data_IF_220491838383
#
_entry.id   IF_220491838383
#
_cell.length_a   1.000
_cell.length_b   1.000
_cell.length_c   1.000
_cell.angle_alpha   90.00
_cell.angle_beta   90.00
_cell.angle_gamma   90.00
#
_symmetry.space_group_name_H-M   'P 1'
#
loop_
_entity.id
_entity.type
_entity.pdbx_description
1 polymer ?
#
# COMPACT_ATOMS: atom_id res chain seq x y z
N UNK A 1 -8.72 -3.38 -4.61
CA UNK A 1 -7.25 -3.33 -4.25
C UNK A 1 -7.08 -1.56 -3.37
N UNK A 2 -6.92 -2.30 -2.49
CA UNK A 2 -6.60 -1.21 -1.04
C UNK A 2 -5.90 -0.81 -0.74
N UNK A 3 -4.72 -1.50 -1.58
CA UNK A 3 -3.22 -0.77 -0.70
C UNK A 3 -2.60 0.19 -1.78
N UNK A 4 -2.46 1.50 -1.67
CA UNK A 4 -1.61 2.65 -2.00
C UNK A 4 -0.17 2.24 -2.42
N UNK A 5 0.14 2.58 -3.37
CA UNK A 5 1.76 2.30 -3.38
C UNK A 5 2.44 1.11 -2.86
N UNK A 6 2.14 -0.10 -3.41
CA UNK A 6 2.33 -1.13 -2.94
C UNK A 6 3.73 -1.34 -2.92
N UNK A 7 4.36 -2.15 -1.65
CA UNK A 7 5.31 -2.39 -1.84
C UNK A 7 6.73 -0.94 -1.59
N UNK A 8 6.12 0.17 -1.84
CA UNK A 8 6.83 1.05 -2.30
C UNK A 8 7.17 1.56 -3.69
N UNK A 9 6.93 0.75 -4.61
CA UNK A 9 7.42 0.33 -5.53
C UNK A 9 6.47 0.31 -6.97
N UNK A 10 5.22 0.20 -6.75
CA UNK A 10 4.12 -0.52 -7.97
C UNK A 10 3.59 0.89 -8.26
N UNK A 11 3.47 2.21 -7.74
CA UNK A 11 3.17 3.69 -7.57
C UNK A 11 1.12 3.08 -8.14
N UNK A 12 0.74 2.50 -7.53
CA UNK A 12 -0.48 2.43 -7.73
C UNK A 12 -1.53 3.12 -7.18
N UNK A 13 -2.82 3.57 -6.94
CA UNK A 13 -3.74 4.26 -6.67
C UNK A 13 -4.53 2.70 -5.76
N UNK A 14 -5.28 3.42 -4.29
CA UNK A 14 -6.26 2.76 -3.87
C UNK A 14 -7.42 3.07 -4.01
N UNK A 15 -8.65 1.46 -3.79
CA UNK A 15 -10.15 2.35 -3.57
C UNK A 15 -10.49 1.32 -2.78
N UNK A 16 -11.55 1.98 -1.95
CA UNK A 16 -12.66 1.15 -1.49
C UNK A 16 -13.83 1.18 -2.22
N UNK A 17 -15.12 0.10 -2.04
CA UNK A 17 -16.13 0.09 -2.14
C UNK A 17 -17.19 0.51 -1.32
N UNK A 18 -17.63 1.62 -1.52
CA UNK A 18 -19.40 2.12 -0.47
C UNK A 18 -20.33 1.29 -1.10
N UNK A 19 -20.88 1.09 -0.48
CA UNK A 19 -22.53 0.49 -0.79
C UNK A 19 -23.58 1.10 -0.08
N UNK A 20 -24.47 1.81 -1.13
CA UNK A 20 -25.40 2.13 -0.28
C UNK A 20 -27.02 1.21 0.47
N UNK A 21 -27.86 1.50 0.84
CA UNK A 21 -29.26 0.93 1.55
C UNK A 21 -29.60 0.36 -0.41
N UNK A 22 -29.61 0.95 -1.06
CA UNK A 22 -30.17 0.44 -2.15
C UNK A 22 -28.86 -0.22 -3.26
N UNK A 23 -27.59 -0.90 -2.77
CA UNK A 23 -27.21 -1.17 -3.50
C UNK A 23 -26.04 -0.44 -4.32
N UNK A 24 -26.18 1.17 -4.32
CA UNK A 24 -25.30 1.78 -5.27
C UNK A 24 -24.29 1.55 -4.96
N UNK A 25 -22.75 1.61 -6.10
CA UNK A 25 -21.70 0.98 -5.81
C UNK A 25 -21.17 2.52 -5.94
N UNK A 26 -20.35 3.06 -5.39
CA UNK A 26 -19.79 4.14 -5.59
C UNK A 26 -18.02 3.85 -4.75
N UNK A 27 -17.16 4.39 -5.50
CA UNK A 27 -15.61 3.90 -5.60
C UNK A 27 -14.71 5.39 -4.64
N UNK A 28 -14.00 5.16 -3.81
CA UNK A 28 -13.40 6.15 -3.42
C UNK A 28 -12.06 6.09 -3.41
N UNK A 29 -11.34 6.51 -4.27
CA UNK A 29 -10.07 6.51 -4.59
C UNK A 29 -9.32 7.43 -3.42
N UNK A 30 -7.61 6.92 -3.20
CA UNK A 30 -7.07 7.57 -2.63
C UNK A 30 -5.55 7.32 -2.90
N UNK A 31 -4.70 7.61 -2.91
CA UNK A 31 -3.19 8.17 -3.11
C UNK A 31 -2.27 7.44 -1.42
N UNK A 32 -1.64 6.90 -1.44
CA UNK A 32 -0.35 6.91 -0.21
C UNK A 32 -0.06 8.09 0.40
N UNK A 33 -0.48 7.37 1.74
CA UNK A 33 -0.21 9.19 2.44
C UNK A 33 1.23 9.50 2.22
N UNK A 34 1.47 10.42 2.97
CA UNK A 34 2.75 11.23 2.43
C UNK A 34 3.78 10.45 3.52
N UNK A 35 4.77 9.98 2.70
CA UNK A 35 6.11 9.21 4.03
C UNK A 35 5.86 10.10 5.32
N UNK A 36 5.60 9.56 6.18
CA UNK A 36 6.55 10.04 7.74
C UNK A 36 7.75 9.34 7.98
N UNK A 37 8.15 10.22 8.52
CA UNK A 37 9.92 9.86 8.71
C UNK A 37 10.18 8.61 9.87
N UNK A 38 9.89 7.91 9.48
CA UNK A 38 9.57 6.96 10.61
C UNK A 38 9.93 5.69 10.18
N UNK A 39 11.38 5.80 11.17
CA UNK A 39 12.52 4.45 11.52
C UNK A 39 11.86 2.82 11.60
N UNK A 40 11.00 2.55 10.28
CA UNK A 40 10.68 1.14 10.42
C UNK A 40 10.35 0.45 9.25
N UNK A 41 11.15 1.35 8.20
CA UNK A 41 11.36 0.18 6.84
C UNK A 41 12.27 -0.83 7.87
N UNK A 42 11.94 -1.76 8.06
CA UNK A 42 12.21 -3.02 8.29
C UNK A 42 13.72 -3.27 7.63
N UNK A 43 14.88 -2.96 8.10
CA UNK A 43 16.07 -2.93 7.84
C UNK A 43 16.17 -4.35 6.94
N UNK A 44 16.39 -4.30 5.68
CA UNK A 44 17.10 -5.58 4.53
C UNK A 44 17.47 -6.24 5.74
N UNK A 45 17.34 -7.36 6.15
CA UNK A 45 17.69 -8.40 6.83
C UNK A 45 19.12 -8.42 5.54
N UNK A 46 20.48 -8.80 5.66
CA UNK A 46 21.30 -8.79 4.72
C UNK A 46 21.42 -10.28 4.80
N UNK A 47 20.97 -10.64 3.26
CA UNK A 47 21.03 -11.91 2.80
C UNK A 47 21.97 -12.72 3.22
N UNK A 48 21.98 -13.71 4.18
CA UNK A 48 23.00 -14.74 4.75
C UNK A 48 23.91 -15.30 3.93
N UNK A 49 25.39 -14.76 3.41
CA UNK A 49 26.05 -15.09 2.86
C UNK A 49 26.33 -16.72 2.82
N UNK A 50 25.49 -17.85 2.20
CA UNK A 50 25.71 -19.14 2.42
C UNK A 50 26.33 -19.82 0.80
N UNK A 51 26.55 -18.91 -0.08
CA UNK A 51 27.04 -19.36 -1.75
C UNK A 51 28.04 -18.62 -1.71
N UNK A 52 29.24 -18.22 -1.22
CA UNK A 52 30.29 -17.47 -1.66
C UNK A 52 31.87 -18.67 -1.07
#
# INVERSE_FOLDING_TARGET
WSAPNYCYRCGNIAAILELDDYLTKKYKLFEAAPQQDFRGVAQKKSLPDYFL
#
